data_IF_084265168197
#
_entry.id   IF_084265168197
#
_cell.length_a   1.000
_cell.length_b   1.000
_cell.length_c   1.000
_cell.angle_alpha   90.00
_cell.angle_beta   90.00
_cell.angle_gamma   90.00
#
_symmetry.space_group_name_H-M   'P 1'
#
loop_
_entity.id
_entity.type
_entity.pdbx_description
1 polymer ?
#
# COMPACT_ATOMS: atom_id res chain seq x y z
N UNK A 1 -11.65 -3.63 -9.75
CA UNK A 1 -11.11 -3.89 -10.76
C UNK A 1 -10.54 -5.23 -11.65
N UNK A 2 -11.58 -5.27 -12.94
CA UNK A 2 -11.07 -6.22 -13.50
C UNK A 2 -10.17 -6.27 -14.64
N UNK A 3 -9.15 -7.35 -14.81
CA UNK A 3 -7.90 -7.00 -16.13
C UNK A 3 -8.75 -6.65 -17.44
N UNK A 4 -8.32 -5.20 -17.65
CA UNK A 4 -8.77 -4.62 -19.04
C UNK A 4 -9.45 -3.79 -18.65
N UNK A 5 -10.38 -3.73 -17.67
CA UNK A 5 -11.03 -2.18 -17.00
C UNK A 5 -10.55 -0.84 -17.91
N UNK A 6 -10.97 -0.07 -18.38
CA UNK A 6 -10.48 1.35 -18.58
C UNK A 6 -10.01 2.08 -17.48
N UNK A 7 -8.99 2.92 -17.13
CA UNK A 7 -8.32 3.45 -16.08
C UNK A 7 -7.90 2.54 -14.97
N UNK A 8 -7.79 1.03 -15.31
CA UNK A 8 -7.32 0.22 -14.13
C UNK A 8 -5.39 1.03 -14.11
N UNK A 9 -5.07 0.69 -15.18
CA UNK A 9 -2.64 0.86 -15.69
C UNK A 9 -2.99 2.37 -15.08
N UNK A 10 -3.83 3.63 -15.21
CA UNK A 10 -3.85 4.66 -14.37
C UNK A 10 -3.62 4.38 -13.05
N UNK A 11 -4.63 4.09 -12.59
CA UNK A 11 -5.03 3.43 -11.17
C UNK A 11 -3.68 2.93 -10.64
N UNK A 12 -3.14 1.98 -10.79
CA UNK A 12 -1.86 1.09 -9.98
C UNK A 12 -0.47 2.27 -10.47
N UNK A 13 -0.27 3.07 -11.65
CA UNK A 13 0.28 3.66 -11.50
C UNK A 13 0.41 4.79 -10.64
N UNK A 14 -1.28 5.35 -10.60
CA UNK A 14 -1.55 6.22 -9.37
C UNK A 14 -0.81 5.83 -7.95
N UNK A 15 -1.02 4.53 -7.83
CA UNK A 15 -1.31 4.11 -6.56
C UNK A 15 0.37 3.75 -6.32
N UNK A 16 1.11 3.29 -7.45
CA UNK A 16 2.58 3.62 -6.91
C UNK A 16 3.65 3.90 -7.16
N UNK A 17 3.01 5.95 -7.37
CA UNK A 17 3.56 7.10 -7.29
C UNK A 17 3.00 7.68 -5.93
N UNK A 18 2.07 7.40 -5.67
CA UNK A 18 1.64 7.84 -4.26
C UNK A 18 2.16 6.89 -3.04
N UNK A 19 2.80 5.50 -3.37
CA UNK A 19 3.48 5.02 -2.70
C UNK A 19 4.76 5.74 -2.37
N UNK A 20 5.53 5.42 -3.54
CA UNK A 20 6.65 6.17 -4.01
C UNK A 20 6.71 7.65 -2.81
N UNK A 21 6.02 8.56 -3.12
CA UNK A 21 5.89 9.57 -2.56
C UNK A 21 5.51 9.60 -0.87
N UNK A 22 4.79 8.88 -0.25
CA UNK A 22 4.38 8.88 0.74
C UNK A 22 6.10 8.33 1.55
N UNK A 23 6.73 7.03 1.03
CA UNK A 23 8.14 6.49 1.76
C UNK A 23 9.12 7.13 1.77
N UNK A 24 9.10 8.25 0.18
CA UNK A 24 10.31 9.32 0.34
C UNK A 24 10.07 10.10 1.39
N UNK A 25 8.65 10.67 1.68
CA UNK A 25 8.32 11.76 2.92
C UNK A 25 8.95 10.63 4.29
N UNK A 26 8.49 9.75 4.76
CA UNK A 26 8.42 9.23 5.93
C UNK A 26 9.87 8.49 6.49
N UNK A 27 10.56 7.68 5.25
CA UNK A 27 11.33 6.51 5.74
C UNK A 27 12.85 7.28 6.30
N UNK A 28 12.86 8.37 6.40
CA UNK A 28 13.63 9.01 7.49
C UNK A 28 13.70 9.75 8.09
N UNK A 29 12.31 9.83 8.83
CA UNK A 29 11.62 10.51 10.06
C UNK A 29 11.46 9.30 11.17
N UNK A 30 12.81 8.83 11.94
CA UNK A 30 12.74 7.95 12.96
C UNK A 30 11.38 7.82 14.01
N UNK A 31 10.81 9.08 14.84
CA UNK A 31 10.03 9.29 14.78
C UNK A 31 8.46 8.67 14.51
N UNK A 32 8.80 8.81 13.11
CA UNK A 32 7.17 8.53 11.84
C UNK A 32 7.74 6.54 12.08
N UNK A 33 9.05 6.35 11.75
CA UNK A 33 9.04 5.10 11.05
C UNK A 33 8.72 4.41 12.55
N UNK A 34 9.50 4.49 13.40
CA UNK A 34 9.29 3.93 15.18
C UNK A 34 8.18 3.45 15.28
N UNK A 35 7.04 4.29 14.95
CA UNK A 35 5.02 4.16 15.01
C UNK A 35 5.00 3.00 14.43
N UNK A 36 4.05 1.49 14.74
CA UNK A 36 3.52 0.16 14.63
C UNK A 36 2.54 1.10 13.35
N UNK A 37 1.95 1.91 13.66
CA UNK A 37 0.62 2.14 12.26
C UNK A 37 1.67 3.04 11.15
N UNK A 38 2.99 2.78 10.96
CA UNK A 38 3.67 3.23 9.86
C UNK A 38 4.44 1.85 9.35
N UNK A 39 4.67 0.94 10.24
CA UNK A 39 4.74 -0.72 10.05
C UNK A 39 3.62 -1.39 9.65
N UNK A 40 2.63 -0.88 9.70
CA UNK A 40 0.86 -1.58 9.02
C UNK A 40 1.29 -1.23 7.94
N UNK A 41 0.81 0.57 7.54
CA UNK A 41 0.89 1.19 6.14
C UNK A 41 1.83 0.49 5.14
N UNK A 42 3.57 0.76 5.68
CA UNK A 42 4.62 0.19 4.69
C UNK A 42 4.46 -1.35 4.58
N UNK A 43 4.28 -2.20 5.14
CA UNK A 43 3.79 -3.83 4.77
C UNK A 43 2.66 -3.75 3.61
N UNK A 44 1.80 -2.97 3.80
CA UNK A 44 0.71 -3.15 2.77
C UNK A 44 1.15 -2.81 1.52
N UNK A 45 1.52 -1.13 1.54
CA UNK A 45 2.24 -0.98 0.18
C UNK A 45 3.35 -1.66 -0.45
N UNK A 46 4.05 -2.50 0.62
CA UNK A 46 5.19 -2.95 -0.17
C UNK A 46 4.28 -4.92 -0.62
N UNK A 47 3.24 -4.73 -0.13
CA UNK A 47 2.71 -6.17 -0.14
C UNK A 47 1.57 -6.02 -1.95
N UNK A 48 1.59 -4.69 -1.79
CA UNK A 48 0.71 -3.84 -3.64
C UNK A 48 2.01 -4.20 -4.35
N UNK A 49 2.94 -3.00 -4.14
CA UNK A 49 4.04 -2.86 -5.01
C UNK A 49 4.55 -3.98 -5.01
N UNK A 50 5.50 -5.09 -4.41
CA UNK A 50 5.69 -6.24 -4.89
C UNK A 50 4.47 -7.25 -5.78
N UNK A 51 3.35 -7.02 -5.81
CA UNK A 51 3.01 -8.05 -7.01
C UNK A 51 2.72 -7.13 -8.30
N UNK A 52 2.82 -6.12 -8.20
CA UNK A 52 2.50 -5.08 -9.74
C UNK A 52 4.52 -5.01 -10.35
N UNK A 53 5.02 -4.85 -9.43
CA UNK A 53 6.50 -5.47 -9.80
C UNK A 53 6.47 -6.66 -10.43
N UNK A 54 6.17 -7.87 -9.76
CA UNK A 54 6.51 -8.69 -10.18
C UNK A 54 5.65 -9.12 -11.28
N UNK A 55 4.26 -9.16 -11.49
CA UNK A 55 3.55 -9.46 -12.38
C UNK A 55 2.76 -8.53 -13.28
N UNK A 56 3.51 -6.64 -13.57
CA UNK A 56 2.38 -6.35 -13.82
C UNK A 56 1.51 -5.98 -13.80
N UNK A 57 0.82 -5.04 -15.17
CA UNK A 57 -0.84 -4.63 -14.32
C UNK A 57 -1.77 -5.48 -14.63
N UNK A 58 -1.45 -6.62 -15.54
CA UNK A 58 -2.56 -7.28 -16.39
C UNK A 58 -3.03 -8.55 -15.68
N UNK A 59 -2.14 -8.85 -14.48
CA UNK A 59 -2.74 -9.95 -13.75
C UNK A 59 -3.57 -9.04 -12.73
N UNK A 60 -4.40 -9.77 -11.91
CA UNK A 60 -4.98 -8.82 -11.00
C UNK A 60 -5.22 -9.34 -9.50
N UNK A 61 -4.97 -8.40 -8.45
CA UNK A 61 -4.50 -8.59 -7.04
C UNK A 61 -5.05 -9.59 -7.14
N UNK A 62 -4.33 -10.80 -6.03
CA UNK A 62 -5.24 -11.82 -5.36
C UNK A 62 -5.97 -11.37 -4.15
N UNK A 63 -7.19 -12.29 -4.70
CA UNK A 63 -8.92 -11.18 -3.23
C UNK A 63 -8.16 -11.86 -1.73
N UNK A 64 -7.81 -12.75 -1.29
CA UNK A 64 -7.36 -12.64 -0.02
C UNK A 64 -6.25 -12.12 0.17
N UNK A 65 -5.45 -11.42 -0.76
CA UNK A 65 -4.48 -10.52 -0.37
C UNK A 65 -4.90 -9.64 -0.33
N UNK A 66 -5.59 -9.26 -1.01
CA UNK A 66 -6.47 -7.37 -0.63
C UNK A 66 -7.00 -7.58 0.55
N UNK A 67 -8.01 -8.17 1.20
CA UNK A 67 -8.70 -8.01 2.00
C UNK A 67 -7.91 -8.33 3.17
N UNK A 68 -6.34 -8.85 3.28
CA UNK A 68 -5.43 -8.44 4.09
C UNK A 68 -4.93 -7.43 4.26
N UNK A 69 -4.60 -6.46 2.79
CA UNK A 69 -3.87 -5.05 3.21
C UNK A 69 -5.55 -4.12 3.29
N UNK A 70 -6.18 -4.24 3.22
CA UNK A 70 -7.10 -3.57 3.93
C UNK A 70 -7.70 -3.11 5.31
N UNK A 71 -7.43 -4.91 5.73
CA UNK A 71 -7.47 -5.25 7.11
C UNK A 71 -6.26 -4.39 7.40
N UNK A 72 -5.02 -4.65 7.05
CA UNK A 72 -3.46 -4.32 7.75
C UNK A 72 -3.93 -2.10 7.62
N UNK A 73 -4.66 -1.78 6.65
CA UNK A 73 -4.87 -0.08 6.32
C UNK A 73 -5.95 0.10 7.34
N UNK A 74 -7.01 -0.52 8.30
CA UNK A 74 -7.59 -0.37 8.88
C UNK A 74 -7.39 -0.58 9.99
N UNK A 75 -6.10 -1.42 10.59
CA UNK A 75 -5.17 -1.27 11.93
C UNK A 75 -4.10 -0.18 12.15
N UNK A 76 -4.03 0.12 10.64
CA UNK A 76 -3.15 1.27 10.85
C UNK A 76 -3.44 2.47 11.16
N UNK A 77 -5.11 3.07 10.84
CA UNK A 77 -5.79 4.24 11.38
C UNK A 77 -6.16 3.98 12.61
N UNK A 78 -6.43 2.75 13.03
CA UNK A 78 -6.63 2.49 14.58
C UNK A 78 -5.44 3.16 15.02
N UNK A 79 -4.25 2.58 14.97
CA UNK A 79 -2.96 2.63 15.64
C UNK A 79 -2.28 4.00 15.32
N UNK A 80 -3.04 5.49 14.37
CA UNK A 80 -2.50 6.39 14.16
C UNK A 80 -3.55 7.58 14.96
N UNK A 81 -4.83 6.88 15.06
CA UNK A 81 -5.73 7.79 15.71
C UNK A 81 -5.22 7.97 17.34
N UNK A 82 -4.64 6.74 17.84
CA UNK A 82 -4.22 6.58 18.85
C UNK A 82 -2.38 7.29 19.34
N UNK A 83 -2.41 8.04 18.26
CA UNK A 83 -0.71 8.21 17.84
C UNK A 83 0.28 7.53 18.02
N UNK A 84 -0.02 6.28 17.71
CA UNK A 84 0.59 4.74 17.62
C UNK A 84 0.94 4.72 16.21
#
# INVERSE_FOLDING_TARGET
>A
MAPGTEGREESINTTRNMTNAWVAKYRRDNKTTGKPSYGQVYSALNAVSGHFNNFGTKYPFPAKRKDRVFAEFEQAELLLSRGR
#
